data_IF_156787306152
#
_entry.id   IF_156787306152
#
_cell.length_a   1.000
_cell.length_b   1.000
_cell.length_c   1.000
_cell.angle_alpha   90.00
_cell.angle_beta   90.00
_cell.angle_gamma   90.00
#
_symmetry.space_group_name_H-M   'P 1'
#
loop_
_entity.id
_entity.type
_entity.pdbx_description
1 polymer ?
#
# COMPACT_ATOMS: atom_id res chain seq x y z
N UNK A 1 5.10 2.31 2.77
CA UNK A 1 4.25 2.23 4.49
C UNK A 1 3.04 2.48 4.01
N UNK A 2 2.08 2.83 5.09
CA UNK A 2 1.19 2.62 5.61
C UNK A 2 1.11 4.20 6.55
N UNK A 3 0.14 4.91 6.78
CA UNK A 3 0.24 5.81 8.08
C UNK A 3 0.31 4.94 9.66
N UNK A 4 0.08 3.98 9.29
CA UNK A 4 0.09 2.88 10.74
C UNK A 4 1.27 2.12 10.69
N UNK A 5 1.90 1.68 9.47
CA UNK A 5 3.27 1.29 9.45
C UNK A 5 4.38 2.06 9.17
N UNK A 6 4.23 3.00 9.82
CA UNK A 6 5.50 4.40 9.95
C UNK A 6 6.62 3.34 10.99
N UNK A 7 8.14 3.34 10.78
CA UNK A 7 8.75 2.32 11.76
C UNK A 7 9.00 1.15 11.49
N UNK A 8 7.53 0.36 10.75
CA UNK A 8 8.30 -0.98 10.14
C UNK A 8 9.32 -1.04 9.43
N UNK A 9 9.88 0.04 8.55
CA UNK A 9 10.98 0.26 7.70
C UNK A 9 11.84 1.34 8.30
N UNK A 10 13.21 1.39 8.66
CA UNK A 10 13.96 2.20 8.90
C UNK A 10 13.66 3.95 7.84
N UNK A 11 13.42 4.75 8.11
CA UNK A 11 13.10 6.39 7.80
C UNK A 11 14.35 6.63 6.86
N UNK A 12 16.13 6.41 7.48
CA UNK A 12 16.95 6.05 6.41
C UNK A 12 17.42 5.30 5.56
N UNK A 13 16.92 4.31 5.84
CA UNK A 13 16.50 3.04 4.43
C UNK A 13 16.85 3.98 3.11
N UNK A 14 17.61 3.74 2.19
CA UNK A 14 17.61 4.34 0.66
C UNK A 14 16.87 3.73 -0.25
N UNK A 15 16.06 2.50 0.19
CA UNK A 15 14.77 1.82 -0.85
C UNK A 15 13.55 2.20 0.17
N UNK A 16 13.15 3.03 1.02
CA UNK A 16 12.02 3.65 1.67
C UNK A 16 11.72 4.66 0.98
N UNK A 17 9.99 4.48 0.84
CA UNK A 17 9.29 5.20 0.10
C UNK A 17 8.78 6.32 0.57
N UNK A 18 8.91 5.80 2.01
CA UNK A 18 7.83 6.75 3.29
C UNK A 18 6.59 6.02 2.82
N UNK A 19 5.54 6.82 3.94
CA UNK A 19 3.83 5.88 3.28
C UNK A 19 3.48 6.83 2.12
N UNK A 20 2.56 6.51 1.62
CA UNK A 20 1.39 6.26 0.26
C UNK A 20 0.49 6.41 0.94
N UNK A 21 -0.47 7.08 0.55
CA UNK A 21 -2.10 7.38 0.36
C UNK A 21 -2.21 8.99 -0.04
N UNK A 22 -3.31 9.51 0.17
CA UNK A 22 -4.35 10.84 0.22
C UNK A 22 -2.88 11.81 0.35
N UNK A 23 -2.55 11.74 1.58
CA UNK A 23 -1.33 12.68 2.02
C UNK A 23 0.15 12.26 2.12
N UNK A 24 0.47 10.69 1.37
CA UNK A 24 1.55 10.30 0.67
C UNK A 24 2.09 11.01 0.12
N UNK A 25 3.73 10.53 0.14
CA UNK A 25 4.74 10.93 -0.91
C UNK A 25 4.37 10.76 -2.34
N UNK A 26 4.80 11.76 -2.87
CA UNK A 26 4.52 11.70 -4.70
C UNK A 26 5.29 10.01 -5.35
N UNK A 27 6.33 9.80 -4.17
CA UNK A 27 7.51 8.95 -5.15
C UNK A 27 6.87 7.49 -4.68
N UNK A 28 5.90 7.38 -3.48
CA UNK A 28 5.37 6.08 -3.12
C UNK A 28 3.93 5.99 -3.38
N UNK A 29 3.08 6.91 -4.00
CA UNK A 29 2.08 6.60 -4.59
C UNK A 29 2.17 6.14 -6.20
N UNK A 30 3.59 7.08 -6.64
CA UNK A 30 4.03 6.54 -7.83
C UNK A 30 4.55 4.85 -8.03
N UNK A 31 5.10 4.55 -7.03
CA UNK A 31 5.96 3.21 -6.97
C UNK A 31 4.55 1.97 -6.89
N UNK A 32 3.59 2.21 -6.57
CA UNK A 32 2.30 1.25 -5.88
C UNK A 32 1.36 1.51 -7.81
N UNK A 33 1.16 2.80 -8.29
CA UNK A 33 0.46 2.75 -9.36
C UNK A 33 1.49 2.05 -11.08
N UNK A 34 2.66 2.43 -10.15
CA UNK A 34 3.57 1.71 -11.53
C UNK A 34 3.91 0.47 -11.50
N UNK A 35 3.52 -0.40 -10.17
CA UNK A 35 3.63 -1.75 -9.84
C UNK A 35 3.07 -2.59 -11.23
N UNK A 36 3.94 -3.92 -10.77
CA UNK A 36 3.55 -4.88 -11.22
C UNK A 36 2.94 -6.34 -10.19
N UNK A 37 3.55 -5.82 -9.21
CA UNK A 37 3.39 -6.61 -8.23
C UNK A 37 3.19 -5.89 -6.78
N UNK A 38 2.21 -5.79 -6.25
CA UNK A 38 2.09 -5.15 -5.22
C UNK A 38 2.25 -6.75 -3.68
N UNK A 39 3.30 -6.53 -2.67
CA UNK A 39 3.47 -7.44 -1.88
C UNK A 39 2.57 -6.63 -0.27
N UNK A 40 1.48 -6.58 0.14
CA UNK A 40 0.50 -6.06 0.83
C UNK A 40 0.51 -6.96 2.47
N UNK A 41 1.67 -6.45 3.39
CA UNK A 41 2.04 -7.38 4.67
C UNK A 41 0.82 -6.65 5.78
N UNK A 42 0.00 -6.89 6.76
CA UNK A 42 -0.79 -6.18 7.33
C UNK A 42 -1.35 -5.15 7.50
N UNK A 43 -1.80 -5.24 5.99
CA UNK A 43 -2.45 -3.99 5.41
C UNK A 43 -3.81 -3.78 5.36
N UNK A 44 -4.86 -3.06 5.62
CA UNK A 44 -6.28 -3.06 5.54
C UNK A 44 -6.00 -1.90 4.33
N UNK A 45 -6.76 -1.98 2.86
CA UNK A 45 -6.87 -1.13 1.35
C UNK A 45 -7.98 -0.13 2.00
N UNK A 46 -7.55 0.81 3.14
CA UNK A 46 -8.68 1.99 3.63
C UNK A 46 -8.54 2.79 2.54
N UNK A 47 -10.16 3.56 2.34
CA UNK A 47 -9.94 4.13 1.50
C UNK A 47 -8.78 5.32 1.21
N UNK A 48 -8.40 5.83 2.40
CA UNK A 48 -7.35 6.96 2.32
C UNK A 48 -5.97 6.80 1.93
N UNK A 49 -6.03 5.08 1.80
CA UNK A 49 -4.92 4.64 0.61
C UNK A 49 -5.17 4.64 -0.56
N UNK A 50 -6.38 4.23 -1.02
CA UNK A 50 -6.75 3.41 -2.46
C UNK A 50 -7.25 4.61 -3.00
N UNK A 51 -7.92 5.47 -2.07
CA UNK A 51 -9.07 6.42 -2.95
C UNK A 51 -9.90 5.90 -4.09
N UNK A 52 -9.74 6.31 -5.14
CA UNK A 52 -10.81 4.86 -6.00
C UNK A 52 -9.85 3.62 -6.28
N UNK A 53 -10.76 2.52 -5.71
CA UNK A 53 -10.32 1.81 -5.61
C UNK A 53 -10.20 0.89 -6.95
N UNK A 54 -10.75 0.91 -8.41
CA UNK A 54 -10.80 0.79 -9.30
C UNK A 54 -9.50 1.34 -10.21
N UNK A 55 -9.05 1.84 -9.85
CA UNK A 55 -8.04 2.69 -9.87
C UNK A 55 -6.57 2.47 -9.46
N UNK A 56 -6.69 1.87 -8.31
CA UNK A 56 -5.50 1.24 -7.37
C UNK A 56 -4.70 0.28 -7.97
N UNK A 57 -3.33 0.33 -7.85
CA UNK A 57 -2.03 -0.37 -8.43
C UNK A 57 -2.81 -1.25 -10.14
N UNK A 58 -3.55 -0.81 -10.78
CA UNK A 58 -4.07 -0.99 -12.19
C UNK A 58 -3.76 -2.57 -12.44
N UNK A 59 -2.61 -2.42 -12.83
CA UNK A 59 -1.96 -3.63 -13.37
C UNK A 59 -0.47 -4.72 -12.49
N UNK A 60 -1.19 -4.28 -11.24
CA UNK A 60 -0.42 -5.28 -10.19
C UNK A 60 -1.02 -6.45 -9.48
N UNK A 61 -0.17 -7.50 -9.85
CA UNK A 61 -1.00 -8.99 -9.23
C UNK A 61 -0.69 -8.70 -7.59
N UNK A 62 -1.39 -8.35 -6.63
CA UNK A 62 -1.29 -8.14 -5.01
C UNK A 62 -1.28 -9.96 -4.30
N UNK A 63 -0.01 -9.50 -3.46
CA UNK A 63 -0.07 -10.79 -2.57
C UNK A 63 -0.51 -9.96 -1.10
N UNK A 64 -1.59 -10.32 -0.49
CA UNK A 64 -2.05 -9.67 0.64
C UNK A 64 -2.05 -10.67 1.61
N UNK A 65 -1.19 -10.41 2.76
CA UNK A 65 -1.20 -11.00 3.95
C UNK A 65 -1.74 -10.50 5.10
N UNK A 66 -3.02 -10.88 5.64
CA UNK A 66 -3.31 -10.24 6.88
C UNK A 66 -4.03 -11.58 7.80
N UNK A 67 -3.57 -10.99 9.03
CA UNK A 67 -4.30 -12.15 9.91
C UNK A 67 -5.85 -12.20 10.25
N UNK A 68 -6.66 -11.50 9.75
CA UNK A 68 -7.54 -11.30 9.82
C UNK A 68 -8.56 -11.57 8.36
N UNK A 69 -9.17 -13.30 8.60
CA UNK A 69 -9.78 -13.84 6.93
C UNK A 69 -10.48 -12.82 6.62
N UNK A 70 -11.42 -11.73 7.44
CA UNK A 70 -12.06 -10.67 6.75
C UNK A 70 -11.91 -9.50 5.93
N UNK A 71 -10.92 -9.34 6.08
CA UNK A 71 -9.65 -8.04 5.19
C UNK A 71 -9.33 -8.89 3.84
N UNK A 72 -9.45 -10.06 3.85
CA UNK A 72 -9.20 -10.63 2.51
C UNK A 72 -10.15 -10.27 1.41
N UNK A 73 -10.29 -9.80 0.15
CA UNK A 73 -10.95 -9.68 -0.54
C UNK A 73 -12.19 -8.51 -0.48
N UNK A 74 -12.25 -7.82 0.49
CA UNK A 74 -12.90 -7.18 0.75
C UNK A 74 -12.93 -5.95 -0.06
N UNK A 75 -11.68 -5.25 -0.51
CA UNK A 75 -12.10 -3.81 -0.98
C UNK A 75 -11.30 -3.87 -2.29
N UNK A 76 -9.99 -4.53 -2.25
CA UNK A 76 -9.16 -4.97 -3.21
C UNK A 76 -8.80 -6.09 -3.46
#
# INVERSE_FOLDING_TARGET
TTLMGIGCVDPMEKKNLYWFGMHGTYVGNRAVLESDLLIALGTRFDDRITGVVSKFAPNAKIIHLDIDISEQNKNV
#
